data_IF_561293312395
#
_entry.id   IF_561293312395
#
_cell.length_a   1.000
_cell.length_b   1.000
_cell.length_c   1.000
_cell.angle_alpha   90.00
_cell.angle_beta   90.00
_cell.angle_gamma   90.00
#
_symmetry.space_group_name_H-M   'P 1'
#
loop_
_entity.id
_entity.type
_entity.pdbx_description
1 polymer ?
#
# COMPACT_ATOMS: atom_id res chain seq x y z
N UNK A 1 -8.24 8.30 -0.23
CA UNK A 1 -7.25 9.17 -1.92
C UNK A 1 -6.86 7.97 -2.67
N UNK A 2 -8.02 8.66 -4.40
CA UNK A 2 -7.72 8.09 -5.55
C UNK A 2 -7.15 8.97 -6.37
N UNK A 3 -6.95 8.53 -7.51
CA UNK A 3 -6.29 9.41 -8.78
C UNK A 3 -6.73 9.20 -9.82
N UNK A 4 -7.26 9.88 -10.76
CA UNK A 4 -7.48 9.69 -12.01
C UNK A 4 -7.31 8.08 -12.86
N UNK A 5 -6.46 7.77 -12.48
CA UNK A 5 -6.01 6.40 -12.92
C UNK A 5 -6.52 5.11 -12.44
N UNK A 6 -7.61 5.17 -11.48
CA UNK A 6 -8.51 4.20 -10.85
C UNK A 6 -7.53 3.39 -9.87
N UNK A 7 -6.43 4.78 -9.22
CA UNK A 7 -5.38 3.86 -7.82
C UNK A 7 -5.98 4.43 -6.49
N UNK A 8 -6.10 3.88 -5.76
CA UNK A 8 -5.93 3.86 -4.70
C UNK A 8 -5.28 4.08 -3.53
N UNK A 9 -5.10 4.64 -2.37
CA UNK A 9 -3.90 5.25 -1.91
C UNK A 9 -4.08 4.69 -0.71
N UNK A 10 -3.53 4.82 0.18
CA UNK A 10 -3.51 4.91 1.43
C UNK A 10 -2.18 5.42 1.94
N UNK A 11 -2.58 6.57 2.92
CA UNK A 11 -1.32 8.22 3.10
C UNK A 11 -1.57 7.98 4.60
N UNK A 12 -0.76 8.01 5.38
CA UNK A 12 -0.25 7.72 6.66
C UNK A 12 0.45 9.52 7.11
N UNK A 13 0.07 10.32 7.86
CA UNK A 13 0.73 11.68 8.25
C UNK A 13 0.98 12.07 6.67
N UNK A 14 1.77 12.34 6.73
CA UNK A 14 2.59 12.91 4.95
C UNK A 14 3.21 12.65 4.30
N UNK A 15 2.98 11.03 4.18
CA UNK A 15 3.95 9.90 3.65
C UNK A 15 2.71 8.94 2.75
N UNK A 16 2.95 8.62 1.79
CA UNK A 16 2.16 7.45 1.22
C UNK A 16 2.89 5.90 1.41
N UNK A 17 1.41 5.30 1.81
CA UNK A 17 1.83 3.92 2.19
C UNK A 17 1.47 2.78 1.62
N UNK A 18 0.65 2.74 0.97
CA UNK A 18 0.19 1.70 0.27
C UNK A 18 -0.54 2.66 -1.40
N UNK A 19 0.06 1.64 -2.23
CA UNK A 19 -0.93 2.21 -3.64
C UNK A 19 -1.06 0.47 -4.56
N UNK A 20 -2.79 0.56 -4.65
CA UNK A 20 -3.22 -0.32 -5.13
C UNK A 20 -3.72 0.41 -6.70
N UNK A 21 -3.19 -0.75 -7.44
CA UNK A 21 -3.24 -0.18 -9.03
C UNK A 21 -4.32 -0.93 -9.69
N UNK A 22 -5.43 -0.04 -10.54
CA UNK A 22 -6.54 -0.43 -11.24
C UNK A 22 -7.46 -1.12 -9.75
N UNK A 23 -7.46 -0.16 -8.82
CA UNK A 23 -8.29 -0.36 -7.73
C UNK A 23 -10.03 -0.53 -8.57
N UNK A 24 -10.22 0.31 -9.34
CA UNK A 24 -11.85 0.65 -9.58
C UNK A 24 -11.75 -0.30 -10.93
N UNK A 25 -11.16 -0.57 -11.59
CA UNK A 25 -11.40 -1.38 -12.73
C UNK A 25 -11.18 -2.82 -13.30
N UNK A 26 -12.57 -3.49 -12.87
CA UNK A 26 -12.73 -5.04 -12.61
C UNK A 26 -11.89 -5.62 -14.14
N UNK A 27 -11.81 -4.38 -15.04
CA UNK A 27 -10.92 -5.47 -16.02
C UNK A 27 -9.39 -6.04 -16.17
N UNK A 28 -8.60 -5.28 -15.24
CA UNK A 28 -7.38 -5.26 -15.03
C UNK A 28 -7.16 -5.93 -14.12
N UNK A 29 -5.96 -6.88 -13.76
CA UNK A 29 -5.68 -7.55 -11.78
C UNK A 29 -5.54 -6.23 -11.60
N UNK A 30 -5.39 -6.25 -10.07
CA UNK A 30 -5.22 -5.20 -9.30
C UNK A 30 -3.49 -5.45 -8.38
N UNK A 31 -2.95 -4.62 -8.45
CA UNK A 31 -1.42 -4.57 -7.44
C UNK A 31 -1.13 -3.74 -6.89
N UNK A 32 -0.89 -4.36 -5.66
CA UNK A 32 -0.52 -3.75 -4.37
C UNK A 32 1.00 -3.28 -4.03
N UNK A 33 1.31 -2.05 -4.28
CA UNK A 33 2.30 -1.50 -3.65
C UNK A 33 2.32 -1.07 -2.34
N UNK A 34 3.79 -1.31 -1.86
CA UNK A 34 3.96 -0.89 -0.27
C UNK A 34 5.23 0.17 -0.23
N UNK A 35 5.13 0.87 0.16
CA UNK A 35 6.34 1.81 0.40
C UNK A 35 7.28 1.02 1.74
N UNK A 36 8.71 0.96 0.89
CA UNK A 36 9.60 -0.05 1.70
C UNK A 36 10.32 0.61 2.85
N UNK A 37 9.91 2.20 2.73
CA UNK A 37 10.40 2.98 4.31
C UNK A 37 9.54 3.27 5.02
N UNK A 38 7.93 3.10 5.12
CA UNK A 38 6.74 3.58 5.70
C UNK A 38 5.87 2.42 5.75
N UNK A 39 6.07 1.72 5.38
CA UNK A 39 5.11 0.53 5.32
C UNK A 39 5.05 0.07 6.73
N UNK A 40 6.01 -0.48 7.71
CA UNK A 40 5.92 -0.71 9.29
C UNK A 40 6.57 0.04 9.69
N UNK A 41 6.47 1.29 9.62
CA UNK A 41 7.25 2.70 10.67
C UNK A 41 6.60 2.28 11.94
N UNK A 42 5.35 2.58 12.05
CA UNK A 42 4.63 3.08 13.23
C UNK A 42 3.74 1.89 13.67
N UNK A 43 3.65 1.51 15.15
CA UNK A 43 2.36 1.08 15.64
C UNK A 43 1.28 1.33 14.94
N UNK A 44 0.88 2.93 15.02
CA UNK A 44 0.10 3.86 14.48
C UNK A 44 -0.48 3.88 12.93
N UNK A 45 0.61 3.55 11.91
CA UNK A 45 0.65 3.33 10.65
C UNK A 45 0.18 1.35 10.11
N UNK A 46 0.86 0.97 11.06
CA UNK A 46 0.37 -0.59 11.07
C UNK A 46 -0.93 -0.85 11.56
N UNK A 47 -1.52 -0.37 12.52
CA UNK A 47 -2.83 -0.53 12.83
C UNK A 47 -3.50 0.03 11.80
N UNK A 48 -3.50 1.22 10.89
CA UNK A 48 -4.33 1.53 10.04
C UNK A 48 -4.07 0.85 8.55
N UNK A 49 -3.01 0.19 8.35
CA UNK A 49 -2.70 0.03 7.69
C UNK A 49 -3.63 -1.77 7.29
N UNK A 50 -3.49 -2.29 8.56
CA UNK A 50 -3.83 -3.59 8.77
C UNK A 50 -5.66 -3.36 8.58
N UNK A 51 -5.86 -2.57 9.10
CA UNK A 51 -7.60 -1.91 8.55
C UNK A 51 -7.64 -2.12 6.94
N UNK A 52 -6.84 -0.87 6.15
CA UNK A 52 -6.99 -0.69 5.14
C UNK A 52 -6.84 -1.98 4.12
N UNK A 53 -5.85 -3.05 4.69
CA UNK A 53 -5.66 -3.92 3.91
C UNK A 53 -6.57 -5.49 4.44
N UNK A 54 -7.23 -4.96 5.69
CA UNK A 54 -8.23 -6.35 6.05
C UNK A 54 -7.21 -7.15 6.18
N UNK A 55 -6.10 -7.07 6.70
CA UNK A 55 -5.27 -8.10 6.91
C UNK A 55 -4.42 -8.42 8.38
N UNK A 56 -3.63 -9.28 8.39
CA UNK A 56 -2.70 -8.58 9.63
C UNK A 56 -1.41 -8.69 9.01
N UNK A 57 -0.14 -8.41 9.78
CA UNK A 57 1.36 -7.95 9.70
C UNK A 57 1.57 -9.05 9.30
N UNK A 58 1.68 -10.33 9.85
CA UNK A 58 2.00 -11.41 9.58
C UNK A 58 1.40 -12.07 7.87
N UNK A 59 0.41 -11.67 7.52
CA UNK A 59 -0.52 -11.83 6.02
C UNK A 59 0.28 -11.32 4.97
N UNK A 60 0.46 -9.64 5.87
CA UNK A 60 1.17 -8.63 4.74
C UNK A 60 2.56 -9.20 4.23
N UNK A 61 3.11 -9.91 5.41
CA UNK A 61 4.64 -10.23 5.11
C UNK A 61 5.02 -11.26 3.95
N UNK A 62 3.83 -12.22 4.26
CA UNK A 62 3.50 -13.03 3.48
C UNK A 62 3.89 -12.79 2.33
N UNK A 63 2.83 -11.84 2.08
CA UNK A 63 2.54 -11.48 0.68
C UNK A 63 3.81 -10.78 0.45
N UNK A 64 4.60 -10.23 1.00
CA UNK A 64 5.85 -9.57 0.31
C UNK A 64 6.43 -10.53 -0.32
N UNK A 65 6.80 -11.44 0.64
CA UNK A 65 7.54 -12.27 0.15
C UNK A 65 7.36 -13.10 -0.65
N UNK A 66 6.16 -13.78 -1.47
CA UNK A 66 5.77 -14.43 -2.18
C UNK A 66 5.60 -13.13 -3.37
N UNK A 67 6.02 -12.03 -3.38
CA UNK A 67 5.38 -11.54 -4.42
C UNK A 67 4.26 -10.83 -5.31
N UNK A 68 3.30 -11.01 -4.35
CA UNK A 68 1.77 -10.50 -4.72
C UNK A 68 2.23 -9.03 -4.04
N UNK A 69 3.19 -8.62 -2.78
CA UNK A 69 2.92 -6.86 -2.53
C UNK A 69 4.35 -6.79 -2.88
N UNK A 70 4.55 -5.74 -3.60
CA UNK A 70 5.49 -5.01 -3.93
C UNK A 70 6.21 -4.05 -3.17
N UNK A 71 7.28 -4.06 -2.28
CA UNK A 71 8.02 -3.14 -1.69
C UNK A 71 8.82 -1.95 -2.80
N UNK A 72 8.42 -0.85 -2.61
CA UNK A 72 8.50 0.29 -3.61
C UNK A 72 8.93 1.50 -2.84
N UNK A 73 9.67 2.32 -3.71
CA UNK A 73 9.75 3.81 -2.84
C UNK A 73 8.08 4.59 -3.50
N UNK A 74 7.26 4.73 -3.14
CA UNK A 74 5.99 5.79 -3.29
C UNK A 74 5.65 7.24 -2.94
N UNK A 75 6.74 7.67 -2.16
CA UNK A 75 7.30 9.21 -1.73
C UNK A 75 8.30 9.49 -2.69
N UNK A 76 8.79 9.31 -3.82
CA UNK A 76 10.26 9.58 -4.26
C UNK A 76 9.31 10.72 -5.12
N UNK A 77 10.10 11.57 -5.52
CA UNK A 77 9.42 13.12 -6.00
C UNK A 77 8.37 13.54 -5.57
N UNK A 78 8.15 13.53 -4.10
CA UNK A 78 7.23 14.15 -3.63
C UNK A 78 7.06 15.59 -2.85
N UNK A 79 9.00 15.64 -2.88
CA UNK A 79 9.88 16.39 -2.01
C UNK A 79 9.45 17.78 -2.73
#
# INVERSE_FOLDING_TARGET
IHDDYNNKYFQSYNSIIIKIENYFDNSKPNKTYLDKKYWNYSVTTSKYRNIFLEETKKDTEKKIESGEYVLTNLNEGVL
#
